data_IF_970443720213
#
_entry.id   IF_970443720213
#
_cell.length_a   1.000
_cell.length_b   1.000
_cell.length_c   1.000
_cell.angle_alpha   90.00
_cell.angle_beta   90.00
_cell.angle_gamma   90.00
#
_symmetry.space_group_name_H-M   'P 1'
#
loop_
_entity.id
_entity.type
_entity.pdbx_description
1 polymer ?
#
# COMPACT_ATOMS: atom_id res chain seq x y z
N UNK A 1 5.94 -6.26 0.38
CA UNK A 1 6.19 -7.32 1.86
C UNK A 1 7.43 -7.63 2.22
N UNK A 2 7.77 -7.37 3.56
CA UNK A 2 7.00 -7.71 4.83
C UNK A 2 6.71 -6.02 5.37
N UNK A 3 7.32 -5.01 4.47
CA UNK A 3 7.01 -4.01 4.80
C UNK A 3 6.82 -3.27 3.49
N UNK A 4 5.71 -2.40 3.52
CA UNK A 4 5.22 -1.17 2.51
C UNK A 4 6.19 0.27 3.01
N UNK A 5 6.34 0.88 1.58
CA UNK A 5 7.01 2.28 1.38
C UNK A 5 8.40 1.79 1.86
N UNK A 6 9.20 3.13 2.94
CA UNK A 6 10.56 3.19 3.57
C UNK A 6 10.44 2.49 5.30
N UNK A 7 11.69 2.19 5.20
CA UNK A 7 12.21 1.96 6.54
C UNK A 7 13.61 2.64 6.94
N UNK A 8 13.16 3.80 7.63
CA UNK A 8 14.30 4.98 7.92
C UNK A 8 15.88 4.20 7.78
N UNK A 9 16.93 4.81 7.04
CA UNK A 9 17.82 4.80 6.88
C UNK A 9 18.34 3.29 6.50
N UNK A 10 17.34 2.18 6.48
CA UNK A 10 17.55 0.92 6.30
C UNK A 10 17.66 -0.17 7.81
N UNK A 11 17.48 0.91 8.71
CA UNK A 11 17.63 0.32 10.09
C UNK A 11 16.36 0.13 10.76
N UNK A 12 16.10 -0.75 11.31
CA UNK A 12 15.15 -0.72 12.44
C UNK A 12 15.84 -1.94 13.93
N UNK A 13 14.93 -2.27 14.86
CA UNK A 13 15.30 -3.40 15.96
C UNK A 13 13.82 -3.73 16.21
N UNK A 14 14.12 -5.03 16.65
CA UNK A 14 12.98 -6.12 17.26
C UNK A 14 13.70 -6.55 17.80
N UNK A 15 12.37 -6.60 19.28
CA UNK A 15 12.89 -7.73 20.13
C UNK A 15 14.09 -7.41 21.01
N UNK A 16 15.04 -6.11 21.00
CA UNK A 16 16.52 -6.04 21.28
C UNK A 16 17.34 -6.72 20.60
N UNK A 17 16.98 -6.72 18.89
CA UNK A 17 18.35 -7.30 18.23
C UNK A 17 18.21 -5.74 17.15
N UNK A 18 19.02 -5.67 16.90
CA UNK A 18 19.05 -4.38 15.85
C UNK A 18 19.46 -5.63 14.07
N UNK A 19 19.23 -4.90 13.01
CA UNK A 19 18.73 -4.93 11.63
C UNK A 19 19.30 -3.88 11.19
N UNK A 20 19.90 -4.32 9.78
CA UNK A 20 19.91 -3.43 8.82
C UNK A 20 19.68 -4.31 7.97
N UNK A 21 19.19 -3.16 6.82
CA UNK A 21 18.90 -3.62 5.57
C UNK A 21 19.89 -3.21 4.34
N UNK A 22 21.25 -3.85 3.28
CA UNK A 22 22.11 -3.74 2.87
C UNK A 22 21.10 -3.01 1.39
N UNK A 23 21.73 -1.91 0.50
CA UNK A 23 20.93 -1.44 -0.37
C UNK A 23 21.74 -2.88 -1.48
N UNK A 24 22.43 -3.74 -1.34
CA UNK A 24 22.87 -4.87 -2.14
C UNK A 24 21.82 -5.39 -2.12
N UNK A 25 21.30 -6.00 -1.05
CA UNK A 25 20.01 -7.15 -1.13
C UNK A 25 18.50 -6.25 -1.16
N UNK A 26 18.14 -5.15 -0.77
CA UNK A 26 16.83 -4.43 -0.86
C UNK A 26 16.74 -3.12 -1.45
N UNK A 27 15.70 -2.68 -2.43
CA UNK A 27 15.96 -1.44 -3.01
C UNK A 27 15.96 -0.33 -1.98
N UNK A 28 16.32 0.94 -2.31
CA UNK A 28 16.59 2.18 -1.73
C UNK A 28 16.24 3.08 -2.88
N UNK A 29 15.19 4.16 -2.22
CA UNK A 29 15.51 5.80 -3.06
C UNK A 29 16.34 6.50 -2.68
N UNK A 30 16.53 7.82 -3.25
CA UNK A 30 17.72 8.41 -3.23
C UNK A 30 18.02 9.23 -2.13
N UNK A 31 16.72 9.31 -0.81
CA UNK A 31 16.82 9.76 0.45
C UNK A 31 17.88 8.71 1.16
N UNK A 32 17.82 7.57 0.79
CA UNK A 32 18.93 6.33 1.82
C UNK A 32 18.23 5.65 2.32
N UNK A 33 17.14 5.75 2.07
CA UNK A 33 15.68 4.81 3.02
C UNK A 33 15.82 3.42 2.01
N UNK A 34 15.62 2.08 2.75
CA UNK A 34 15.26 0.91 2.47
C UNK A 34 13.43 0.93 1.66
N UNK A 35 13.45 0.54 0.59
CA UNK A 35 11.99 0.79 0.46
C UNK A 35 11.11 -0.45 -0.19
N UNK A 36 9.44 -0.51 -0.19
CA UNK A 36 8.94 -1.42 -0.67
C UNK A 36 8.93 -2.90 -0.39
N UNK A 37 9.97 -3.25 0.54
CA UNK A 37 10.01 -4.43 0.91
C UNK A 37 10.79 -5.54 -0.09
N UNK A 38 10.87 -7.06 0.57
CA UNK A 38 11.33 -8.08 -0.20
C UNK A 38 10.94 -8.74 -1.57
N UNK A 39 9.85 -8.37 -1.32
CA UNK A 39 8.88 -9.40 -2.46
C UNK A 39 8.79 -8.35 -4.09
N UNK A 40 9.25 -7.12 -3.79
CA UNK A 40 8.62 -6.24 -4.92
C UNK A 40 9.86 -6.51 -6.10
N UNK A 41 10.92 -7.31 -6.07
CA UNK A 41 12.17 -7.50 -7.36
C UNK A 41 12.52 -8.78 -7.52
N UNK A 42 11.62 -9.75 -6.85
CA UNK A 42 11.34 -10.93 -7.14
C UNK A 42 10.42 -11.59 -7.77
N UNK A 43 10.65 -13.06 -8.79
CA UNK A 43 9.78 -13.81 -8.86
C UNK A 43 8.90 -14.46 -8.10
N UNK A 44 7.19 -14.85 -8.28
CA UNK A 44 6.30 -15.13 -7.60
C UNK A 44 6.35 -16.02 -7.94
N UNK A 45 6.40 -17.60 -6.99
CA UNK A 45 5.65 -19.11 -7.43
C UNK A 45 4.06 -19.18 -7.74
N UNK A 46 4.06 -19.26 -9.50
CA UNK A 46 2.22 -19.38 -9.68
C UNK A 46 2.27 -20.92 -9.06
N UNK A 47 1.30 -20.70 -8.56
CA UNK A 47 0.81 -22.23 -7.60
C UNK A 47 -0.73 -22.57 -8.36
N UNK A 48 -1.38 -21.75 -8.55
CA UNK A 48 -2.49 -21.90 -9.56
C UNK A 48 -3.12 -20.72 -10.66
N UNK A 49 -3.79 -21.26 -11.65
CA UNK A 49 -4.12 -20.45 -13.13
C UNK A 49 -5.46 -20.77 -13.94
N UNK A 50 -6.12 -19.99 -13.65
CA UNK A 50 -7.25 -20.34 -14.39
C UNK A 50 -7.55 -18.95 -15.91
N UNK A 51 -8.26 -18.94 -16.82
CA UNK A 51 -8.79 -18.38 -17.63
C UNK A 51 -8.68 -16.65 -16.83
N UNK A 52 -9.17 -16.35 -15.88
CA UNK A 52 -9.81 -15.43 -15.03
C UNK A 52 -9.11 -15.26 -13.64
N UNK A 53 -8.25 -15.69 -13.58
CA UNK A 53 -7.42 -15.66 -12.02
C UNK A 53 -5.91 -16.75 -11.75
N UNK A 54 -5.34 -15.85 -10.93
CA UNK A 54 -3.52 -16.39 -10.98
C UNK A 54 -3.27 -16.33 -9.54
N UNK A 55 -2.83 -17.60 -8.95
CA UNK A 55 -2.63 -16.95 -7.32
C UNK A 55 -1.12 -16.98 -7.72
N UNK A 56 -0.27 -16.22 -7.35
CA UNK A 56 1.42 -16.39 -6.43
C UNK A 56 1.34 -16.16 -5.04
N UNK A 57 2.58 -17.22 -4.89
CA UNK A 57 2.94 -17.06 -3.60
C UNK A 57 4.66 -16.35 -3.60
N UNK A 58 4.76 -15.95 -2.46
CA UNK A 58 6.47 -15.41 -2.16
C UNK A 58 6.62 -15.47 -0.83
N UNK A 59 7.97 -16.59 -0.33
CA UNK A 59 8.14 -16.65 1.22
C UNK A 59 9.34 -16.53 0.87
N UNK A 60 10.20 -15.38 1.85
CA UNK A 60 11.29 -15.21 2.22
C UNK A 60 12.17 -15.97 2.53
N UNK A 61 12.30 -17.39 2.96
CA UNK A 61 13.07 -18.30 3.25
C UNK A 61 13.46 -18.96 1.85
N UNK A 62 12.59 -18.89 0.77
CA UNK A 62 12.48 -19.80 -0.30
C UNK A 62 12.83 -18.72 -1.77
N UNK A 63 12.36 -18.10 -1.94
CA UNK A 63 12.29 -17.27 -3.36
C UNK A 63 13.03 -16.02 -2.91
N UNK A 64 13.77 -15.61 -1.71
CA UNK A 64 14.49 -14.77 -1.38
C UNK A 64 15.42 -14.84 -0.04
N UNK A 65 15.75 -16.30 -0.05
CA UNK A 65 16.79 -16.91 1.36
C UNK A 65 17.76 -15.85 1.72
N UNK A 66 18.59 -14.84 0.98
CA UNK A 66 20.05 -13.82 1.27
C UNK A 66 19.04 -12.56 2.12
N UNK A 67 17.64 -12.81 2.10
CA UNK A 67 17.16 -11.57 2.48
C UNK A 67 16.29 -12.30 4.22
N UNK A 68 16.09 -13.30 4.40
CA UNK A 68 15.89 -14.17 5.60
C UNK A 68 16.57 -13.25 6.72
N UNK A 69 17.98 -13.24 6.92
CA UNK A 69 18.44 -12.80 7.89
C UNK A 69 18.31 -11.11 8.31
N UNK A 70 17.56 -10.95 6.93
CA UNK A 70 17.95 -9.16 7.44
C UNK A 70 16.21 -9.23 8.08
N UNK A 71 15.26 -9.80 8.29
CA UNK A 71 14.24 -9.63 9.10
C UNK A 71 13.93 -10.81 9.96
N UNK A 72 13.11 -10.69 11.21
CA UNK A 72 13.01 -11.26 12.62
C UNK A 72 12.93 -12.84 12.39
N UNK A 73 11.77 -12.99 11.45
CA UNK A 73 11.66 -14.51 11.28
C UNK A 73 10.85 -14.91 9.73
N UNK A 74 10.53 -15.98 9.28
CA UNK A 74 9.78 -16.20 8.06
C UNK A 74 8.59 -15.76 7.90
N UNK A 75 8.32 -15.40 6.41
CA UNK A 75 6.64 -14.88 6.30
C UNK A 75 6.69 -15.36 4.96
N UNK A 76 5.44 -15.58 4.64
CA UNK A 76 4.48 -15.90 3.67
C UNK A 76 3.62 -14.88 3.01
N UNK A 77 3.90 -14.36 2.03
CA UNK A 77 2.40 -13.89 1.36
C UNK A 77 2.09 -14.13 0.08
N UNK A 78 0.76 -15.06 -0.24
CA UNK A 78 -0.19 -15.40 -0.92
C UNK A 78 -1.18 -14.07 -1.71
N UNK A 79 -1.10 -13.59 -3.10
CA UNK A 79 -1.85 -12.82 -3.56
C UNK A 79 -2.63 -13.89 -4.97
N UNK A 80 -4.03 -13.69 -4.88
CA UNK A 80 -4.92 -14.82 -5.91
C UNK A 80 -5.81 -13.22 -6.55
N UNK A 81 -5.37 -12.93 -7.59
CA UNK A 81 -6.07 -12.28 -8.44
C UNK A 81 -7.16 -13.02 -9.25
N UNK A 82 -7.90 -12.13 -9.11
CA UNK A 82 -9.15 -11.98 -10.29
C UNK A 82 -9.98 -11.47 -10.80
N UNK A 83 -10.26 -11.59 -11.97
CA UNK A 83 -10.69 -10.65 -12.76
C UNK A 83 -12.43 -10.88 -13.58
N UNK A 84 -13.60 -10.27 -12.95
CA UNK A 84 -14.64 -10.37 -13.11
C UNK A 84 -15.22 -9.31 -12.86
N UNK A 85 -16.29 -8.90 -14.30
CA UNK A 85 -17.65 -8.17 -14.52
C UNK A 85 -16.40 -6.58 -14.75
N UNK A 86 -15.09 -6.41 -15.21
CA UNK A 86 -14.44 -4.83 -15.52
C UNK A 86 -13.56 -5.18 -13.84
N UNK A 87 -13.95 -5.61 -13.08
CA UNK A 87 -13.63 -5.55 -11.69
C UNK A 87 -11.69 -6.82 -11.11
N UNK A 88 -10.88 -6.05 -11.01
CA UNK A 88 -9.68 -7.07 -10.57
C UNK A 88 -9.99 -7.35 -8.93
N UNK A 89 -9.40 -8.22 -8.75
CA UNK A 89 -9.83 -8.21 -7.10
C UNK A 89 -8.21 -9.55 -6.88
N UNK A 90 -8.23 -8.79 -5.45
CA UNK A 90 -6.94 -9.24 -5.49
C UNK A 90 -7.09 -10.10 -3.94
N UNK A 91 -7.37 -11.40 -3.62
CA UNK A 91 -7.43 -11.98 -2.27
C UNK A 91 -5.99 -12.18 -1.61
N UNK A 92 -5.16 -11.65 -0.40
CA UNK A 92 -4.26 -11.72 0.23
C UNK A 92 -4.26 -12.47 1.31
N UNK A 93 -3.15 -13.44 1.47
CA UNK A 93 -3.22 -13.93 2.92
C UNK A 93 -1.69 -13.77 3.05
N UNK A 94 -1.50 -13.05 4.10
CA UNK A 94 0.38 -13.44 4.83
C UNK A 94 -0.46 -14.19 5.82
N UNK A 95 0.99 -15.44 5.90
CA UNK A 95 1.20 -16.50 6.74
C UNK A 95 2.48 -16.21 7.54
N UNK A 96 2.22 -16.81 8.45
CA UNK A 96 4.09 -16.92 9.57
C UNK A 96 3.71 -18.69 9.83
N UNK A 97 4.96 -19.11 8.99
CA UNK A 97 4.98 -20.33 8.79
C UNK A 97 6.37 -20.75 10.15
N UNK A 98 6.56 -19.82 11.10
CA UNK A 98 7.39 -19.84 12.57
C UNK A 98 7.11 -20.55 13.62
N UNK A 99 7.61 -20.86 14.26
CA UNK A 99 7.49 -20.55 15.63
C UNK A 99 7.30 -19.54 16.50
N UNK A 100 8.14 -18.57 15.93
CA UNK A 100 8.73 -16.92 16.43
C UNK A 100 7.77 -15.89 15.77
N UNK A 101 6.93 -14.84 16.60
CA UNK A 101 6.17 -14.06 16.13
C UNK A 101 7.00 -13.15 14.71
N UNK A 102 5.67 -13.13 14.16
CA UNK A 102 6.64 -12.22 12.83
C UNK A 102 5.80 -10.68 12.02
N UNK A 103 6.92 -10.04 12.77
CA UNK A 103 6.34 -8.28 12.69
C UNK A 103 5.97 -8.01 10.71
N UNK A 104 4.82 -7.52 10.17
CA UNK A 104 4.77 -7.68 8.96
C UNK A 104 4.00 -5.82 8.66
N UNK A 105 3.98 -5.73 7.64
CA UNK A 105 2.51 -4.79 6.74
C UNK A 105 3.06 -5.22 5.61
N UNK A 106 1.65 -4.62 4.82
CA UNK A 106 1.65 -4.75 3.50
C UNK A 106 1.25 -3.93 2.68
N UNK A 107 1.21 -3.03 1.68
CA UNK A 107 0.39 -2.26 0.74
C UNK A 107 0.67 -2.30 -0.60
N UNK A 108 0.04 -1.88 -1.51
CA UNK A 108 -0.11 -2.05 -2.74
C UNK A 108 -0.12 -0.61 -3.81
N UNK A 109 0.66 -0.46 -4.87
CA UNK A 109 1.41 0.80 -5.49
C UNK A 109 1.03 1.01 -6.44
N UNK A 110 -0.68 1.07 -7.04
CA UNK A 110 -1.21 1.02 -8.52
C UNK A 110 -1.51 2.31 -9.01
N UNK A 111 -1.09 2.65 -10.38
CA UNK A 111 -0.56 3.86 -10.69
C UNK A 111 -2.17 3.71 -11.70
N UNK A 112 -2.86 5.28 -11.51
CA UNK A 112 -3.87 5.27 -12.05
C UNK A 112 -3.82 6.85 -13.38
N UNK A 113 -3.36 5.71 -14.95
CA UNK A 113 -3.52 6.69 -15.45
C UNK A 113 -4.49 8.35 -15.78
N UNK A 114 -4.27 9.34 -15.68
CA UNK A 114 -5.38 10.24 -15.87
C UNK A 114 -5.18 11.08 -17.44
N UNK A 115 -6.24 11.62 -18.26
CA UNK A 115 -7.31 11.22 -18.10
C UNK A 115 -7.84 9.70 -18.24
N UNK A 116 -9.12 9.24 -17.89
CA UNK A 116 -9.37 7.56 -17.98
C UNK A 116 -10.17 7.58 -19.42
N UNK A 117 -10.40 8.07 -20.13
CA UNK A 117 -10.73 8.62 -21.62
C UNK A 117 -9.55 9.22 -22.68
N UNK A 118 -9.75 8.57 -23.61
CA UNK A 118 -8.29 9.52 -24.96
C UNK A 118 -8.43 10.92 -24.62
N UNK A 119 -9.83 11.67 -24.90
CA UNK A 119 -10.46 12.57 -25.28
C UNK A 119 -10.67 13.19 -24.10
N UNK A 120 -10.30 12.96 -23.18
CA UNK A 120 -10.72 13.81 -21.45
C UNK A 120 -9.65 14.78 -21.48
N UNK A 121 -9.74 15.82 -20.12
CA UNK A 121 -8.54 16.89 -20.14
C UNK A 121 -8.43 16.11 -18.33
N UNK A 122 -7.37 15.86 -18.04
CA UNK A 122 -6.49 15.35 -16.64
C UNK A 122 -7.26 16.18 -15.51
N UNK A 123 -7.21 17.71 -15.58
CA UNK A 123 -8.18 18.77 -15.01
C UNK A 123 -9.30 18.71 -14.39
N UNK A 124 -10.24 17.68 -15.43
CA UNK A 124 -11.42 17.77 -15.33
C UNK A 124 -11.41 16.00 -14.47
N UNK A 125 -10.23 15.65 -13.93
CA UNK A 125 -10.91 14.38 -13.16
C UNK A 125 -10.54 14.20 -11.53
N UNK A 126 -11.82 14.22 -10.88
CA UNK A 126 -11.32 14.34 -9.42
C UNK A 126 -10.91 12.93 -8.65
N UNK A 127 -10.23 13.31 -7.82
CA UNK A 127 -9.85 12.24 -6.86
C UNK A 127 -10.56 12.48 -5.61
N UNK A 128 -11.18 10.96 -5.17
CA UNK A 128 -11.74 10.74 -3.87
C UNK A 128 -11.00 9.90 -3.11
N UNK A 129 -10.35 10.04 -1.87
CA UNK A 129 -10.32 8.68 -0.73
C UNK A 129 -10.81 8.95 0.83
N UNK A 130 -11.71 8.48 1.60
CA UNK A 130 -12.55 8.70 2.82
C UNK A 130 -11.56 8.78 3.91
N UNK A 131 -10.18 10.43 3.86
CA UNK A 131 -9.67 10.17 4.96
C UNK A 131 -9.49 11.63 5.47
N UNK A 132 -9.58 11.67 6.98
CA UNK A 132 -9.78 13.21 7.17
C UNK A 132 -8.17 13.29 7.93
N UNK A 133 -6.94 12.27 8.34
CA UNK A 133 -6.16 12.90 8.87
C UNK A 133 -4.84 12.83 7.93
N UNK A 134 -3.65 12.93 8.43
CA UNK A 134 -2.63 12.61 7.41
C UNK A 134 -1.24 12.87 8.81
N UNK A 135 -0.10 12.04 8.09
CA UNK A 135 0.65 12.00 8.77
C UNK A 135 1.54 12.64 9.00
N UNK A 136 2.17 13.52 9.68
CA UNK A 136 3.34 15.14 9.43
C UNK A 136 4.20 14.22 9.00
N UNK A 137 4.94 14.43 7.79
CA UNK A 137 5.96 13.99 7.18
C UNK A 137 7.34 14.84 7.11
N UNK A 138 8.69 14.43 7.26
CA UNK A 138 10.14 15.01 7.25
C UNK A 138 10.79 14.26 6.18
N UNK A 139 11.09 14.54 5.12
CA UNK A 139 11.34 13.79 3.77
C UNK A 139 11.23 12.61 3.27
N UNK A 140 9.37 12.41 3.53
CA UNK A 140 8.66 11.25 3.05
C UNK A 140 8.41 10.26 4.16
N UNK A 141 9.32 10.51 5.40
CA UNK A 141 9.14 9.94 7.08
C UNK A 141 8.21 10.31 7.48
N UNK A 142 7.24 9.67 8.37
CA UNK A 142 6.31 9.90 9.39
C UNK A 142 6.94 10.79 10.91
N UNK A 143 6.85 11.85 11.03
CA UNK A 143 7.66 12.48 12.13
C UNK A 143 6.78 11.92 13.55
N UNK A 144 5.73 10.64 13.25
CA UNK A 144 5.11 10.22 14.41
C UNK A 144 3.84 11.06 15.27
N UNK A 145 3.52 12.38 14.68
CA UNK A 145 2.41 13.31 14.93
C UNK A 145 1.41 12.67 13.91
N UNK A 146 0.14 12.88 13.81
CA UNK A 146 -0.94 13.09 12.92
C UNK A 146 -1.56 14.31 13.14
N UNK A 147 -1.55 14.86 11.92
CA UNK A 147 -1.89 16.42 11.72
C UNK A 147 -3.82 16.41 11.00
N UNK A 148 -4.55 17.55 11.16
CA UNK A 148 -5.29 17.55 9.83
C UNK A 148 -5.05 17.62 8.61
N UNK A 149 -5.73 17.26 7.55
CA UNK A 149 -5.57 17.12 6.07
C UNK A 149 -5.80 18.90 5.89
N UNK A 150 -4.55 19.40 5.29
CA UNK A 150 -4.98 21.42 4.76
C UNK A 150 -6.01 21.22 3.55
N UNK A 151 -6.75 22.01 3.16
CA UNK A 151 -7.83 21.88 2.20
C UNK A 151 -7.42 21.56 1.17
N UNK A 152 -6.38 21.98 0.43
CA UNK A 152 -5.79 21.59 -0.63
C UNK A 152 -5.26 20.48 -1.00
N UNK A 153 -5.61 19.47 0.30
CA UNK A 153 -5.16 18.04 -0.11
C UNK A 153 -6.35 17.36 0.38
N UNK A 154 -7.33 17.76 0.80
CA UNK A 154 -8.18 17.10 1.55
C UNK A 154 -9.18 15.98 0.03
N UNK A 155 -8.71 15.27 0.01
CA UNK A 155 -9.39 13.73 -0.75
C UNK A 155 -10.66 13.37 -0.43
N UNK A 156 -11.01 13.51 0.67
CA UNK A 156 -12.83 13.20 0.96
C UNK A 156 -13.73 14.41 0.42
N UNK A 157 -13.01 15.49 -0.20
CA UNK A 157 -13.93 16.50 -1.03
C UNK A 157 -13.66 16.57 -2.51
N UNK A 158 -13.04 15.17 -3.05
CA UNK A 158 -13.26 14.92 -4.39
C UNK A 158 -12.36 16.27 -5.14
N UNK A 159 -10.97 16.40 -4.60
CA UNK A 159 -10.79 17.91 -5.28
C UNK A 159 -10.28 17.68 -6.88
N UNK A 160 -10.48 18.38 -7.99
CA UNK A 160 -9.79 17.81 -9.03
C UNK A 160 -8.37 17.76 -9.21
N UNK A 161 -7.83 16.75 -10.07
CA UNK A 161 -6.21 16.47 -10.01
C UNK A 161 -5.39 17.38 -10.43
N UNK A 162 -5.79 18.71 -10.90
CA UNK A 162 -4.46 19.84 -11.71
C UNK A 162 -4.45 20.62 -10.30
N UNK A 163 -5.30 20.33 -9.47
CA UNK A 163 -4.88 21.05 -7.63
C UNK A 163 -4.16 20.71 -6.60
N UNK A 164 -3.87 19.37 -7.04
CA UNK A 164 -2.55 18.30 -6.28
C UNK A 164 -1.80 18.26 -6.84
N UNK A 165 -0.72 18.12 -5.58
CA UNK A 165 0.37 17.78 -5.64
C UNK A 165 0.47 16.93 -4.07
N UNK A 166 0.86 15.66 -4.41
CA UNK A 166 0.52 15.05 -3.60
C UNK A 166 2.06 13.69 -3.13
N UNK A 167 2.34 13.55 -2.27
CA UNK A 167 3.41 12.77 -1.44
C UNK A 167 2.64 12.24 -0.48
N UNK A 168 1.84 12.14 0.37
CA UNK A 168 1.38 12.19 1.55
C UNK A 168 1.19 10.47 1.73
N UNK A 169 1.37 10.44 3.63
CA UNK A 169 0.37 9.56 3.80
C UNK A 169 -0.76 9.70 4.64
N UNK A 170 -1.93 9.25 3.78
CA UNK A 170 -3.52 9.65 4.88
C UNK A 170 -3.70 8.62 6.03
N UNK A 171 -3.98 8.97 6.66
CA UNK A 171 -4.98 8.22 7.67
C UNK A 171 -6.56 8.54 8.52
N UNK A 172 -6.80 7.92 9.26
CA UNK A 172 -8.17 8.57 9.77
C UNK A 172 -9.35 7.97 8.82
N UNK A 173 -8.73 6.81 8.13
CA UNK A 173 -9.78 6.19 6.98
C UNK A 173 -11.04 5.93 7.46
N UNK A 174 -11.79 6.07 6.66
CA UNK A 174 -13.16 5.67 7.44
C UNK A 174 -13.73 4.43 6.36
N UNK A 175 -14.56 3.63 6.77
CA UNK A 175 -15.27 2.53 6.31
C UNK A 175 -16.55 2.76 6.21
N UNK A 176 -17.14 2.57 5.38
CA UNK A 176 -18.95 2.45 5.17
C UNK A 176 -19.21 1.16 5.84
N UNK A 177 -18.77 0.19 6.77
CA UNK A 177 -19.53 -1.02 7.03
C UNK A 177 -19.14 -1.81 5.96
N UNK A 178 -18.23 -2.20 4.73
CA UNK A 178 -18.32 -2.77 3.72
C UNK A 178 -17.08 -2.68 2.95
N UNK A 179 -15.82 -1.96 3.83
CA UNK A 179 -14.47 -1.81 3.07
C UNK A 179 -14.33 -0.47 3.17
N UNK A 180 -13.34 0.09 2.71
CA UNK A 180 -13.07 1.72 2.28
C UNK A 180 -12.83 1.56 0.68
N UNK A 181 -13.54 2.52 0.31
CA UNK A 181 -13.63 2.86 -1.01
C UNK A 181 -12.67 4.47 -1.71
N UNK A 182 -11.73 4.16 -2.44
CA UNK A 182 -11.19 5.34 -2.74
C UNK A 182 -11.95 5.73 -4.61
N UNK A 183 -12.42 6.38 -5.30
CA UNK A 183 -12.81 7.69 -6.52
C UNK A 183 -11.98 7.87 -7.13
N UNK A 184 -11.80 7.67 -8.39
CA UNK A 184 -11.30 8.61 -9.24
C UNK A 184 -12.22 8.67 -10.51
N UNK A 185 -13.01 9.73 -10.89
CA UNK A 185 -14.19 10.10 -11.84
C UNK A 185 -13.33 11.13 -13.08
N UNK A 186 -13.81 10.77 -14.21
CA UNK A 186 -13.00 11.98 -15.62
C UNK A 186 -14.65 11.93 -15.72
N UNK A 187 -14.77 13.22 -15.20
CA UNK A 187 -16.24 14.16 -15.75
C UNK A 187 -16.20 14.49 -17.10
N UNK A 188 -15.56 14.61 -17.84
CA UNK A 188 -15.87 14.47 -19.31
C UNK A 188 -16.37 12.98 -20.32
N UNK A 189 -15.79 12.27 -19.71
CA UNK A 189 -16.19 10.75 -20.04
C UNK A 189 -17.44 10.07 -19.22
N UNK A 190 -17.50 10.58 -17.91
CA UNK A 190 -18.31 10.04 -17.32
C UNK A 190 -17.92 8.73 -16.88
N UNK A 191 -16.68 8.21 -16.93
CA UNK A 191 -15.93 6.79 -16.64
C UNK A 191 -15.64 7.48 -15.68
N UNK A 192 -15.76 5.76 -14.54
CA UNK A 192 -14.74 5.81 -12.96
C UNK A 192 -13.87 5.01 -13.00
N UNK A 193 -13.03 4.28 -11.82
CA UNK A 193 -12.68 3.69 -11.29
C UNK A 193 -12.63 3.87 -10.04
N UNK A 194 -13.27 3.02 -9.44
CA UNK A 194 -13.22 2.70 -7.87
C UNK A 194 -12.38 1.63 -7.41
N UNK A 195 -11.60 2.17 -6.11
CA UNK A 195 -10.69 0.84 -5.47
C UNK A 195 -11.38 0.87 -4.19
N UNK A 196 -11.37 -0.74 -4.02
CA UNK A 196 -12.17 -0.70 -2.80
C UNK A 196 -10.77 -2.01 -2.12
N UNK A 197 -10.83 -1.65 -0.68
CA UNK A 197 -9.75 -2.72 0.12
C UNK A 197 -10.81 -2.85 1.88
N UNK A 198 -10.32 -4.35 2.61
CA UNK A 198 -11.01 -4.00 3.50
C UNK A 198 -10.25 -3.31 4.71
N UNK A 199 -11.08 -3.31 5.87
CA UNK A 199 -10.86 -2.13 7.06
C UNK A 199 -10.02 -2.49 7.56
N UNK A 200 -9.01 -3.58 7.42
CA UNK A 200 -7.56 -3.42 7.91
C UNK A 200 -6.64 -2.55 7.26
N UNK A 201 -6.87 -2.47 5.83
CA UNK A 201 -5.76 -1.07 5.22
C UNK A 201 -6.20 -0.03 5.96
N UNK A 202 -5.75 0.77 7.20
CA UNK A 202 -5.61 1.77 7.42
C UNK A 202 -5.32 3.02 6.97
N UNK A 203 -4.62 2.65 6.34
CA UNK A 203 -3.66 3.98 5.92
C UNK A 203 -3.84 4.14 4.01
N UNK A 204 -4.02 5.00 3.22
CA UNK A 204 -4.00 5.64 2.14
C UNK A 204 -2.64 6.32 1.70
N UNK A 205 -2.11 5.69 1.00
CA UNK A 205 -0.89 6.88 0.58
C UNK A 205 -1.65 7.43 -0.70
N UNK A 206 -1.13 8.86 -0.81
CA UNK A 206 -1.46 9.17 -2.37
C UNK A 206 -0.16 9.98 -2.97
N UNK A 207 -0.36 9.05 -3.99
CA UNK A 207 0.80 10.30 -5.03
C UNK A 207 1.03 10.92 -6.37
N UNK A 208 1.10 11.64 -6.91
CA UNK A 208 1.16 12.61 -8.03
C UNK A 208 2.47 12.36 -8.59
N UNK A 209 3.09 11.66 -9.43
CA UNK A 209 4.45 11.50 -9.87
C UNK A 209 4.34 12.55 -10.99
N UNK A 210 5.88 13.23 -10.93
CA UNK A 210 6.30 14.14 -11.45
C UNK A 210 6.81 14.09 -13.16
N UNK A 211 6.45 12.92 -13.35
CA UNK A 211 7.09 12.38 -14.95
C UNK A 211 5.77 11.52 -15.29
N UNK A 212 4.91 11.52 -15.11
CA UNK A 212 3.56 11.37 -15.90
C UNK A 212 2.42 11.72 -15.31
N UNK A 213 1.51 11.93 -16.04
CA UNK A 213 -0.36 12.32 -15.44
C UNK A 213 -0.98 10.78 -15.07
N UNK A 214 -0.84 11.03 -13.50
CA UNK A 214 -1.18 10.23 -13.11
C UNK A 214 -1.20 10.18 -11.41
N UNK A 215 -2.09 9.03 -11.24
CA UNK A 215 -2.21 9.42 -9.54
C UNK A 215 -2.31 8.08 -8.86
N UNK A 216 -0.85 7.74 -7.68
CA UNK A 216 -1.63 6.35 -7.24
C UNK A 216 -2.59 6.70 -5.85
N UNK A 217 -3.08 5.98 -5.55
CA UNK A 217 -4.09 5.41 -4.49
C UNK A 217 -3.31 4.35 -4.28
N UNK A 218 -2.91 4.20 -2.91
CA UNK A 218 -2.32 3.07 -1.64
C UNK A 218 -2.56 2.60 -1.11
N UNK A 219 -3.12 1.30 -0.70
CA UNK A 219 -4.13 0.81 0.60
C UNK A 219 -2.63 0.55 1.44
N UNK A 220 -2.47 0.87 2.38
CA UNK A 220 -1.49 0.13 3.63
C UNK A 220 -2.08 -0.39 4.71
N UNK A 221 -1.77 -1.65 5.27
CA UNK A 221 -2.37 -1.87 6.82
C UNK A 221 -1.21 -1.38 7.78
N UNK A 222 -0.36 -0.50 7.33
CA UNK A 222 0.41 0.72 8.48
C UNK A 222 0.95 1.55 7.87
N UNK A 223 1.45 2.78 8.40
CA UNK A 223 1.99 3.69 7.65
C UNK A 223 3.79 3.91 7.72
N UNK A 224 4.19 4.33 6.79
CA UNK A 224 5.87 4.14 6.58
C UNK A 224 6.62 3.93 7.95
N UNK A 225 7.70 3.47 7.92
CA UNK A 225 8.65 3.47 8.69
C UNK A 225 8.17 3.13 10.44
N UNK A 226 6.77 2.18 10.28
CA UNK A 226 5.81 1.82 11.16
C UNK A 226 6.55 0.37 12.55
N UNK A 227 7.69 -0.07 11.67
CA UNK A 227 8.72 -0.81 12.96
C UNK A 227 9.34 -0.52 13.32
N UNK A 228 9.99 1.29 12.87
CA UNK A 228 10.79 1.87 14.01
C UNK A 228 9.71 3.24 15.18
N UNK A 229 8.29 3.02 14.24
CA UNK A 229 7.55 4.53 15.01
C UNK A 229 6.85 3.58 16.22
N UNK A 230 6.31 2.36 15.90
CA UNK A 230 6.34 1.54 17.07
C UNK A 230 6.56 1.73 18.23
N UNK A 231 8.42 1.42 18.21
CA UNK A 231 8.78 1.02 18.92
C UNK A 231 8.87 2.34 20.02
N UNK A 232 9.01 3.24 19.31
CA UNK A 232 8.79 4.73 19.98
C UNK A 232 7.50 4.94 20.52
N UNK A 233 6.85 4.01 20.73
CA UNK A 233 5.36 3.99 21.62
C UNK A 233 4.32 4.35 20.39
N UNK A 234 4.60 4.46 19.38
CA UNK A 234 3.61 5.24 18.23
C UNK A 234 2.63 4.58 17.85
N UNK A 235 1.42 4.51 17.43
CA UNK A 235 0.61 3.37 16.78
C UNK A 235 0.73 3.59 15.33
N UNK A 236 1.31 2.75 14.93
CA UNK A 236 2.04 2.98 13.35
C UNK A 236 1.45 1.56 12.78
N UNK A 237 0.18 1.04 13.23
CA UNK A 237 -0.17 -0.04 12.33
C UNK A 237 0.95 -1.02 12.33
N UNK A 238 1.58 -1.44 12.58
CA UNK A 238 2.45 -2.63 13.09
C UNK A 238 1.70 -3.40 12.94
N UNK A 239 1.69 -4.70 12.48
CA UNK A 239 0.72 -6.23 12.56
C UNK A 239 2.38 -6.82 13.03
N UNK A 240 1.77 -7.95 13.53
CA UNK A 240 2.34 -9.30 14.29
C UNK A 240 1.48 -9.99 13.93
N UNK A 241 1.66 -11.14 13.34
CA UNK A 241 1.66 -12.78 13.56
C UNK A 241 1.85 -13.44 14.07
N UNK A 242 1.41 -14.55 15.34
CA UNK A 242 1.48 -15.54 16.49
C UNK A 242 2.26 -16.22 15.64
N UNK A 243 2.65 -17.71 16.04
CA UNK A 243 3.50 -18.59 15.23
C UNK A 243 2.24 -19.63 14.81
N UNK A 244 2.36 -19.86 13.07
CA UNK A 244 1.45 -20.70 12.56
C UNK A 244 -0.07 -19.67 12.41
N UNK A 245 0.01 -18.61 12.81
CA UNK A 245 -1.06 -17.71 12.25
C UNK A 245 -0.94 -17.16 11.17
N UNK A 246 -2.35 -16.67 10.51
CA UNK A 246 -2.85 -16.36 9.36
C UNK A 246 -3.19 -15.11 9.04
N UNK A 247 -2.93 -13.84 8.45
CA UNK A 247 -4.07 -12.59 8.18
C UNK A 247 -4.72 -12.51 6.72
N UNK A 248 -5.53 -12.32 6.24
CA UNK A 248 -6.57 -12.32 5.38
C UNK A 248 -7.11 -11.28 5.08
N UNK A 249 -6.78 -10.28 3.59
CA UNK A 249 -7.51 -8.92 3.37
C UNK A 249 -7.77 -9.21 1.66
N UNK A 250 -8.03 -7.73 1.10
CA UNK A 250 -8.53 -8.31 0.12
C UNK A 250 -8.43 -6.87 -0.90
N UNK A 251 -8.41 -6.51 -1.75
CA UNK A 251 -7.93 -5.01 -3.10
C UNK A 251 -8.82 -5.28 -4.09
N UNK A 252 -9.80 -4.53 -4.62
CA UNK A 252 -10.71 -4.26 -5.73
C UNK A 252 -10.54 -3.39 -6.52
N UNK A 253 -9.81 -3.35 -7.63
CA UNK A 253 -9.64 -2.08 -8.46
C UNK A 253 -11.32 -2.22 -9.92
N UNK A 254 -12.45 -1.43 -10.08
CA UNK A 254 -12.91 -1.85 -10.99
C UNK A 254 -13.65 -0.43 -11.38
N UNK A 255 -13.32 -1.02 -12.82
CA UNK A 255 -13.58 0.41 -13.99
C UNK A 255 -15.07 0.22 -14.63
N UNK A 256 -16.16 1.50 -14.64
CA UNK A 256 -17.36 1.26 -15.29
C UNK A 256 -17.48 3.03 -15.82
N UNK A 257 -18.69 3.20 -15.84
CA UNK A 257 -19.56 4.39 -15.98
C UNK A 257 -20.21 4.93 -14.26
N UNK A 258 -20.44 6.27 -14.08
CA UNK A 258 -20.57 6.62 -13.26
C UNK A 258 -22.28 6.61 -13.07
N UNK A 259 -22.35 5.68 -12.26
CA UNK A 259 -23.65 5.67 -11.95
C UNK A 259 -24.46 6.62 -11.44
N UNK A 260 -25.94 7.41 -12.19
CA UNK A 260 -26.65 8.63 -11.52
C UNK A 260 -27.80 8.20 -10.24
#
# INVERSE_FOLDING_TARGET
FPYPNRIRGGRYSWDGKDYELPESLVAYEGAGNAIHGFALDRPWRITEQTESSVTGVFRISEDAPERLPLWPTDGEIQIRYSLHNACLRADITIRNPTAEPFPWGFGTHAYFQLPLAADSDPGHCTIHAPVTKKWALQGCLPTGEIIDVPENGRLNKSPYFNTLKLDDVYTGVKSDGGGVECRIIDEDSGTQVVQRCDDSFREIVAFTPPWATAVCLEPYTCTTDAINLQQQGVDAGLQVLAAGQSWNGWIEIAAGLVVC
#
